data_IF_203166372326
#
_entry.id   IF_203166372326
#
_cell.length_a   1.000
_cell.length_b   1.000
_cell.length_c   1.000
_cell.angle_alpha   90.00
_cell.angle_beta   90.00
_cell.angle_gamma   90.00
#
_symmetry.space_group_name_H-M   'P 1'
#
loop_
_entity.id
_entity.type
_entity.pdbx_description
1 polymer ?
#
# COMPACT_ATOMS: atom_id res chain seq x y z
N UNK A 1 -4.29 0.58 -6.91
CA UNK A 1 -2.78 0.16 -6.10
C UNK A 1 -2.90 0.50 -4.39
N UNK A 2 -2.55 -0.91 -3.85
CA UNK A 2 -2.53 -0.91 -2.59
C UNK A 2 -1.76 -0.91 -1.67
N UNK A 3 -0.51 -0.05 -0.76
CA UNK A 3 0.52 -0.83 -0.21
C UNK A 3 0.46 -0.80 1.21
N UNK A 4 0.61 -1.90 1.94
CA UNK A 4 0.29 -2.04 3.35
C UNK A 4 1.65 -2.12 3.76
N UNK A 5 2.79 -1.90 3.05
CA UNK A 5 4.60 -1.86 3.43
C UNK A 5 4.50 -3.08 4.50
N UNK A 6 4.14 -4.27 4.84
CA UNK A 6 3.93 -5.14 5.36
C UNK A 6 3.91 -5.34 6.91
N UNK A 7 3.07 -4.09 6.63
CA UNK A 7 2.08 -3.75 8.25
C UNK A 7 0.90 -3.91 8.43
N UNK A 8 0.51 -3.09 9.57
CA UNK A 8 -1.11 -4.15 9.96
C UNK A 8 -2.07 -3.73 8.94
N UNK A 9 -2.23 -3.11 8.13
CA UNK A 9 -3.22 -2.48 6.64
C UNK A 9 -3.31 -3.74 6.50
N UNK A 10 -2.13 -5.50 6.39
CA UNK A 10 -2.33 -6.44 5.48
C UNK A 10 -3.51 -7.57 6.08
N UNK A 11 -3.84 -7.06 7.16
CA UNK A 11 -4.97 -7.81 7.95
C UNK A 11 -6.12 -7.46 7.07
N UNK A 12 -6.35 -6.30 6.98
CA UNK A 12 -7.66 -5.84 6.67
C UNK A 12 -7.84 -4.96 5.34
N UNK A 13 -6.50 -4.77 4.40
CA UNK A 13 -6.88 -4.12 3.28
C UNK A 13 -7.71 -4.94 2.28
N UNK A 14 -7.11 -6.15 1.92
CA UNK A 14 -8.20 -6.69 0.54
C UNK A 14 -9.80 -6.82 1.57
N UNK A 15 -10.09 -7.30 2.33
CA UNK A 15 -11.13 -7.50 2.63
C UNK A 15 -11.98 -6.05 2.76
N UNK A 16 -11.11 -4.37 2.94
CA UNK A 16 -11.50 -3.62 2.93
C UNK A 16 -12.20 -3.09 1.60
N UNK A 17 -11.47 -3.28 0.45
CA UNK A 17 -11.16 -2.87 -0.50
C UNK A 17 -12.74 -3.74 -1.64
N UNK A 18 -12.41 -4.93 -1.25
CA UNK A 18 -13.40 -5.54 -1.55
C UNK A 18 -14.59 -5.40 -0.97
N UNK A 19 -15.01 -4.91 -0.25
CA UNK A 19 -16.79 -4.10 0.43
C UNK A 19 -16.53 -2.73 -0.07
N UNK A 20 -15.60 -1.92 -0.44
CA UNK A 20 -15.76 -0.68 -1.34
C UNK A 20 -16.17 -1.07 -3.01
N UNK A 21 -15.89 -2.33 -3.25
CA UNK A 21 -16.32 -3.08 -4.90
C UNK A 21 -15.44 -2.37 -5.69
N UNK A 22 -14.03 -2.09 -5.50
CA UNK A 22 -12.88 -1.48 -6.35
C UNK A 22 -12.30 -2.72 -7.10
N UNK A 23 -11.43 -2.47 -8.38
CA UNK A 23 -10.49 -3.09 -8.44
C UNK A 23 -9.44 -2.60 -8.23
N UNK A 24 -8.21 -3.83 -7.58
CA UNK A 24 -7.49 -3.78 -6.32
C UNK A 24 -6.14 -4.76 -6.99
N UNK A 25 -5.14 -4.33 -7.01
CA UNK A 25 -3.98 -4.89 -6.86
C UNK A 25 -2.85 -4.55 -5.58
N UNK A 26 -2.65 -5.52 -4.79
CA UNK A 26 -1.84 -5.50 -3.30
C UNK A 26 -0.38 -5.28 -3.52
N UNK A 27 0.38 -4.64 -2.81
CA UNK A 27 1.77 -4.59 -2.96
C UNK A 27 2.27 -4.58 -1.46
N UNK A 28 2.32 -5.50 -0.39
CA UNK A 28 3.21 -6.16 0.38
C UNK A 28 2.24 -6.40 1.80
N UNK A 29 1.40 -6.71 1.09
CA UNK A 29 -0.30 -7.19 1.85
C UNK A 29 0.08 -8.21 3.03
N UNK A 30 1.66 -8.73 3.06
CA UNK A 30 1.86 -9.77 3.91
C UNK A 30 2.30 -9.52 4.69
N UNK A 31 2.01 -9.56 6.26
CA UNK A 31 2.61 -8.95 7.35
C UNK A 31 3.95 -9.38 7.77
N UNK A 32 5.00 -8.63 7.85
CA UNK A 32 6.27 -8.90 8.22
C UNK A 32 6.95 -8.05 9.34
N UNK A 33 7.34 -7.79 10.30
CA UNK A 33 8.37 -7.02 10.89
C UNK A 33 9.44 -7.05 10.64
N UNK A 34 9.88 -7.97 9.90
CA UNK A 34 11.31 -7.31 9.08
C UNK A 34 11.43 -6.46 8.25
N UNK A 35 10.37 -5.99 7.42
CA UNK A 35 9.99 -5.06 6.52
C UNK A 35 10.88 -5.41 5.45
N UNK A 36 10.92 -6.20 4.56
CA UNK A 36 11.83 -6.71 3.90
C UNK A 36 12.00 -5.96 2.13
N UNK A 37 10.58 -5.45 2.03
CA UNK A 37 10.80 -3.63 1.14
C UNK A 37 10.97 -2.61 1.16
N UNK A 38 10.77 -2.26 2.11
CA UNK A 38 10.75 -0.66 2.63
C UNK A 38 10.06 -0.73 3.58
N UNK A 39 10.33 0.64 4.34
CA UNK A 39 9.87 0.53 6.33
C UNK A 39 8.45 1.20 5.65
N UNK A 40 7.38 0.83 6.53
CA UNK A 40 5.74 1.48 6.14
C UNK A 40 5.56 2.90 7.07
N UNK A 41 6.21 4.04 6.02
CA UNK A 41 6.41 5.29 6.28
C UNK A 41 6.57 5.92 5.08
N UNK A 42 5.09 6.38 4.94
CA UNK A 42 4.30 6.85 3.39
C UNK A 42 4.67 8.41 3.37
N UNK A 43 5.75 9.03 4.39
CA UNK A 43 5.76 10.28 3.98
C UNK A 43 7.14 10.23 3.76
N UNK A 44 8.12 9.34 3.66
CA UNK A 44 8.97 9.59 2.95
C UNK A 44 8.62 8.74 1.49
N UNK A 45 8.95 9.75 0.78
CA UNK A 45 9.11 9.58 -0.80
C UNK A 45 9.60 8.03 -1.12
N UNK A 46 11.07 8.15 -0.40
CA UNK A 46 11.68 6.70 -1.28
C UNK A 46 10.98 5.31 -0.40
N UNK A 47 9.95 5.29 0.08
CA UNK A 47 9.19 4.14 0.39
C UNK A 47 8.35 3.98 -0.50
N UNK A 48 7.70 5.35 -1.44
CA UNK A 48 6.62 5.27 -2.63
C UNK A 48 7.10 4.67 -4.11
N UNK A 49 8.46 4.61 -4.18
CA UNK A 49 8.78 4.31 -5.42
C UNK A 49 7.73 2.50 -6.10
N UNK A 50 7.52 2.10 -5.35
CA UNK A 50 7.16 0.82 -6.08
C UNK A 50 5.52 1.07 -6.15
N UNK A 51 4.98 1.80 -5.45
CA UNK A 51 3.58 2.38 -5.78
C UNK A 51 3.61 3.23 -6.92
N UNK A 52 4.35 3.97 -7.11
CA UNK A 52 4.22 5.06 -8.00
C UNK A 52 4.34 4.10 -9.44
N UNK A 53 5.30 3.60 -9.73
CA UNK A 53 5.84 2.57 -10.14
C UNK A 53 4.26 1.99 -10.99
N UNK A 54 3.99 0.90 -9.94
CA UNK A 54 3.04 0.34 -10.38
C UNK A 54 1.55 0.59 -10.30
N UNK A 55 1.26 2.04 -10.37
CA UNK A 55 0.13 2.64 -10.52
C UNK A 55 0.21 2.66 -12.03
N UNK A 56 1.57 3.71 -12.83
CA UNK A 56 2.41 3.74 -13.51
C UNK A 56 1.87 2.63 -14.81
N UNK A 57 2.79 1.99 -14.22
CA UNK A 57 2.63 0.36 -15.50
C UNK A 57 0.78 0.06 -15.29
N UNK A 58 0.50 -0.08 -14.58
CA UNK A 58 -1.29 -0.88 -14.72
C UNK A 58 -2.26 -0.12 -15.28
N UNK A 59 -1.86 1.36 -15.06
CA UNK A 59 -2.62 2.09 -15.45
C UNK A 59 -3.68 2.53 -14.22
N UNK A 60 -3.49 2.49 -12.97
CA UNK A 60 -4.43 2.50 -12.04
C UNK A 60 -4.95 3.84 -11.64
N UNK A 61 -5.80 4.17 -11.24
CA UNK A 61 -7.08 5.15 -10.79
C UNK A 61 -6.13 6.40 -9.85
N UNK A 62 -5.59 5.45 -8.88
CA UNK A 62 -5.28 5.51 -7.60
C UNK A 62 -4.51 4.65 -6.96
N UNK A 63 -2.84 5.40 -6.26
CA UNK A 63 -2.10 3.97 -5.34
C UNK A 63 -2.56 5.13 -3.85
N UNK A 64 -2.69 3.86 -2.86
CA UNK A 64 -2.65 4.70 -1.34
C UNK A 64 -1.69 3.42 -0.73
N UNK A 65 -0.60 4.48 0.20
CA UNK A 65 0.35 3.92 1.71
C UNK A 65 0.15 3.51 2.46
N UNK A 66 -0.06 2.88 3.67
CA UNK A 66 -0.34 2.98 4.73
C UNK A 66 1.31 2.87 5.49
N UNK A 67 1.05 3.52 6.98
CA UNK A 67 1.96 3.49 7.52
C UNK A 67 1.94 2.12 8.42
N UNK A 68 3.08 1.84 9.60
CA UNK A 68 3.25 0.32 10.05
C UNK A 68 1.72 -0.16 10.88
N UNK A 69 1.52 1.33 11.56
CA UNK A 69 -0.29 0.94 12.05
C UNK A 69 -1.38 0.97 11.78
N UNK A 70 -1.18 1.52 10.43
CA UNK A 70 -2.33 1.79 9.51
C UNK A 70 -3.56 2.40 9.73
N UNK A 71 -2.92 3.36 10.63
CA UNK A 71 -3.82 5.23 11.31
C UNK A 71 -3.28 6.52 10.25
N UNK A 72 -2.50 6.22 9.40
CA UNK A 72 -2.04 6.88 8.38
C UNK A 72 -2.13 6.48 7.14
N UNK A 73 -2.35 7.45 5.61
CA UNK A 73 -2.11 7.08 4.33
C UNK A 73 -1.95 8.22 3.64
N UNK A 74 -1.03 7.37 2.34
CA UNK A 74 -0.61 8.86 1.69
C UNK A 74 -1.34 8.40 -0.02
N UNK A 75 -1.66 9.21 -0.90
CA UNK A 75 -2.04 8.60 -1.74
C UNK A 75 -1.01 8.88 -2.94
N UNK A 76 -1.34 8.76 -4.32
CA UNK A 76 0.12 8.83 -5.87
C UNK A 76 -1.14 8.80 -6.83
N UNK A 77 -0.82 9.52 -7.39
CA UNK A 77 -1.50 9.88 -8.80
C UNK A 77 -0.80 9.06 -10.03
#
# INVERSE_FOLDING_TARGET
>A
MVDCGNGTAGFFAEQLMRVFGVDFTQLYCDPDPAFPHHQPDPVKTANLVDLRRVVLEQGADLGVAYNGDADRIEMEL
#
